data_IF_178515683178
#
_entry.id   IF_178515683178
#
_cell.length_a   1.000
_cell.length_b   1.000
_cell.length_c   1.000
_cell.angle_alpha   90.00
_cell.angle_beta   90.00
_cell.angle_gamma   90.00
#
_symmetry.space_group_name_H-M   'P 1'
#
loop_
_entity.id
_entity.type
_entity.pdbx_description
1 polymer ?
#
# COMPACT_ATOMS: atom_id res chain seq x y z
N UNK A 1 -29.96 -9.10 15.09
CA UNK A 1 -30.60 -8.06 16.31
C UNK A 1 -30.47 -6.37 15.18
N UNK A 2 -32.00 -5.69 15.12
CA UNK A 2 -32.29 -5.00 15.06
C UNK A 2 -31.85 -3.78 16.20
N UNK A 3 -31.10 -2.68 15.75
CA UNK A 3 -31.37 -1.37 16.63
C UNK A 3 -31.84 -0.82 16.11
N UNK A 4 -33.13 -0.14 16.35
CA UNK A 4 -33.28 1.25 15.84
C UNK A 4 -33.20 2.22 16.46
N UNK A 5 -32.74 3.42 16.50
CA UNK A 5 -32.51 5.12 17.43
C UNK A 5 -33.45 5.52 17.55
N UNK A 6 -34.21 5.71 18.88
CA UNK A 6 -35.32 6.82 19.07
C UNK A 6 -34.82 7.97 19.68
N UNK A 7 -34.54 8.93 19.22
CA UNK A 7 -34.43 10.21 19.92
C UNK A 7 -35.53 10.54 20.96
N UNK A 8 -35.03 11.04 21.91
CA UNK A 8 -35.66 12.33 22.95
C UNK A 8 -34.49 13.17 23.56
N UNK A 9 -34.96 14.41 23.91
CA UNK A 9 -34.45 15.66 24.65
C UNK A 9 -34.94 15.86 25.64
N UNK A 10 -34.49 16.08 26.65
CA UNK A 10 -35.32 17.05 27.33
C UNK A 10 -33.92 17.86 28.62
N UNK A 11 -34.57 18.90 28.44
CA UNK A 11 -34.18 19.88 29.01
C UNK A 11 -34.24 20.26 30.76
N UNK A 12 -32.87 20.32 31.24
CA UNK A 12 -33.52 21.24 32.93
C UNK A 12 -32.05 21.48 33.42
N UNK A 13 -31.47 22.63 33.43
CA UNK A 13 -30.94 23.80 34.69
C UNK A 13 -31.41 23.49 36.15
N UNK A 14 -30.07 24.36 36.93
CA UNK A 14 -30.11 24.15 38.42
C UNK A 14 -28.84 24.79 38.44
N UNK A 15 -28.46 25.83 38.67
CA UNK A 15 -27.62 26.23 39.20
C UNK A 15 -27.17 26.04 40.96
N UNK A 16 -26.00 26.26 40.97
CA UNK A 16 -25.49 26.78 42.45
C UNK A 16 -24.42 26.80 43.02
N UNK A 17 -23.84 28.17 43.07
CA UNK A 17 -21.95 28.23 43.60
C UNK A 17 -21.70 27.39 45.05
N UNK A 18 -20.65 27.13 44.97
CA UNK A 18 -19.88 27.41 46.07
C UNK A 18 -18.12 27.37 45.83
N UNK A 19 -17.73 28.72 46.54
CA UNK A 19 -16.01 28.57 46.46
C UNK A 19 -15.61 28.35 47.50
N UNK A 20 -14.69 27.44 47.41
CA UNK A 20 -13.30 27.61 48.88
C UNK A 20 -12.28 27.61 48.68
N UNK A 21 -10.87 27.96 48.69
CA UNK A 21 -9.98 28.09 48.33
C UNK A 21 -8.52 27.22 48.56
N UNK A 22 -7.40 26.93 47.76
CA UNK A 22 -6.10 27.09 48.05
C UNK A 22 -5.65 25.78 48.79
N UNK A 23 -4.85 25.00 48.14
CA UNK A 23 -3.38 24.93 48.62
C UNK A 23 -2.64 23.88 47.07
N UNK A 24 -1.61 24.73 47.27
CA UNK A 24 -0.43 24.85 46.25
C UNK A 24 0.61 23.48 46.14
N UNK A 25 0.16 21.98 45.77
CA UNK A 25 1.55 21.56 45.27
C UNK A 25 1.71 21.44 44.20
N UNK A 26 3.14 22.28 43.79
CA UNK A 26 3.64 22.13 42.42
C UNK A 26 4.39 20.77 42.71
N UNK A 27 4.02 19.66 41.83
CA UNK A 27 4.53 18.31 41.47
C UNK A 27 4.98 18.03 40.06
N UNK A 28 6.15 18.70 40.18
CA UNK A 28 6.84 18.50 38.62
C UNK A 28 7.23 17.36 38.36
N UNK A 29 6.09 16.86 37.12
CA UNK A 29 6.20 14.90 36.84
C UNK A 29 6.95 15.99 35.48
N UNK A 30 8.54 15.66 35.29
CA UNK A 30 8.84 15.70 34.43
C UNK A 30 8.55 14.45 33.19
N UNK A 31 7.07 14.62 32.40
CA UNK A 31 6.73 13.74 31.26
C UNK A 31 7.69 13.54 30.32
N UNK A 32 8.49 13.05 30.42
CA UNK A 32 9.60 13.10 28.58
C UNK A 32 8.17 12.62 27.89
N UNK A 33 8.52 13.15 26.82
CA UNK A 33 7.35 13.17 25.72
C UNK A 33 8.81 13.14 24.67
N UNK A 34 8.76 11.35 25.14
CA UNK A 34 9.55 11.16 23.70
C UNK A 34 8.39 11.26 22.92
N UNK A 35 8.43 12.33 21.57
CA UNK A 35 8.07 12.46 20.77
C UNK A 35 8.17 11.87 19.66
N UNK A 36 8.35 10.63 19.25
CA UNK A 36 8.92 10.08 18.23
C UNK A 36 8.23 11.42 16.93
N UNK A 37 9.09 11.41 16.46
CA UNK A 37 8.90 12.31 15.40
C UNK A 37 8.88 11.50 14.06
N UNK A 38 7.22 10.97 14.12
CA UNK A 38 6.71 10.50 12.87
C UNK A 38 7.70 11.17 12.07
N UNK A 39 8.22 11.00 10.96
CA UNK A 39 8.70 12.06 9.97
C UNK A 39 7.62 11.18 9.11
N UNK A 40 6.62 12.12 9.06
CA UNK A 40 5.52 11.89 7.29
C UNK A 40 6.65 11.80 6.29
N UNK A 41 7.04 10.87 5.52
CA UNK A 41 7.85 10.95 4.79
C UNK A 41 7.03 11.67 3.51
N UNK A 42 7.37 12.36 3.36
CA UNK A 42 6.31 13.38 2.09
C UNK A 42 6.47 12.09 0.80
N UNK A 43 5.26 12.00 0.95
CA UNK A 43 5.49 11.11 -0.06
C UNK A 43 6.53 11.17 -1.88
N UNK A 44 6.93 10.16 -1.62
CA UNK A 44 7.93 10.93 -3.26
C UNK A 44 6.48 10.33 -4.36
N UNK A 45 6.37 11.74 -5.66
CA UNK A 45 5.46 11.15 -6.47
C UNK A 45 5.61 9.77 -7.63
N UNK A 46 4.76 9.40 -7.73
CA UNK A 46 5.22 7.94 -8.74
C UNK A 46 5.13 9.11 -10.36
N UNK A 47 6.01 8.39 -10.91
CA UNK A 47 6.20 8.98 -12.64
C UNK A 47 6.74 7.54 -13.72
N UNK A 48 6.48 7.93 -14.51
CA UNK A 48 6.76 7.01 -15.71
C UNK A 48 7.89 7.62 -16.58
N UNK A 49 9.01 6.87 -17.03
CA UNK A 49 10.23 8.16 -17.39
C UNK A 49 9.75 8.30 -18.76
N UNK A 50 10.47 9.45 -19.29
CA UNK A 50 10.52 10.48 -20.71
C UNK A 50 10.45 9.55 -22.15
N UNK A 51 11.82 8.56 -21.33
CA UNK A 51 12.81 7.98 -22.09
C UNK A 51 12.76 6.45 -21.16
N UNK A 52 12.86 5.43 -22.02
CA UNK A 52 13.10 4.16 -21.24
C UNK A 52 14.86 3.87 -21.36
N UNK A 53 15.39 3.66 -20.28
CA UNK A 53 16.59 3.10 -19.59
C UNK A 53 16.59 1.94 -20.11
N UNK A 54 17.92 1.38 -19.92
CA UNK A 54 18.74 -0.28 -20.58
C UNK A 54 18.05 -1.29 -19.23
N UNK A 55 17.29 -1.89 -19.86
CA UNK A 55 16.54 -2.76 -19.23
C UNK A 55 16.96 -3.69 -17.68
N UNK A 56 18.12 -4.05 -18.42
CA UNK A 56 18.90 -4.96 -17.60
C UNK A 56 19.09 -3.95 -16.12
N UNK A 57 18.92 -2.77 -15.80
CA UNK A 57 18.74 -1.95 -14.93
C UNK A 57 17.60 -1.82 -14.51
N UNK A 58 16.36 -2.44 -13.98
CA UNK A 58 15.37 -3.45 -13.92
C UNK A 58 14.32 -1.81 -14.45
N UNK A 59 12.84 -2.32 -13.35
CA UNK A 59 12.35 -1.43 -13.90
C UNK A 59 12.00 -0.52 -13.25
N UNK A 60 12.03 -0.03 -12.52
CA UNK A 60 12.24 1.01 -11.11
C UNK A 60 13.26 1.79 -10.78
N UNK A 61 13.66 3.00 -10.80
CA UNK A 61 14.16 3.83 -10.07
C UNK A 61 13.97 4.85 -9.04
N UNK A 62 14.34 5.22 -8.08
CA UNK A 62 14.29 6.79 -7.39
C UNK A 62 15.15 7.50 -7.87
N UNK A 63 14.88 8.73 -8.12
CA UNK A 63 15.53 10.01 -8.29
C UNK A 63 15.53 10.94 -7.21
N UNK A 64 16.92 10.94 -6.50
CA UNK A 64 17.41 11.28 -5.37
C UNK A 64 18.32 12.69 -5.66
N UNK A 65 17.56 13.52 -4.82
CA UNK A 65 18.48 15.27 -5.25
C UNK A 65 19.37 15.25 -4.00
N UNK A 66 20.39 15.52 -4.20
CA UNK A 66 21.92 16.24 -3.28
C UNK A 66 21.29 17.67 -3.92
N UNK A 67 21.41 17.93 -2.68
CA UNK A 67 21.46 19.88 -2.48
C UNK A 67 23.06 20.15 -2.34
N UNK A 68 23.93 19.31 -1.29
CA UNK A 68 24.76 19.88 -0.67
C UNK A 68 26.24 19.28 -0.86
N UNK A 69 27.54 19.63 -1.21
CA UNK A 69 28.91 18.40 -0.95
C UNK A 69 28.79 17.65 -0.46
N UNK A 70 29.49 16.93 0.18
CA UNK A 70 29.50 15.72 1.44
C UNK A 70 30.21 14.40 1.06
N UNK A 71 30.89 14.67 1.81
CA UNK A 71 31.69 12.75 1.84
C UNK A 71 30.73 12.02 1.77
N UNK A 72 29.60 11.95 2.30
CA UNK A 72 28.67 10.83 2.21
C UNK A 72 27.24 12.06 3.02
N UNK A 73 26.10 11.46 2.09
CA UNK A 73 24.93 11.51 2.18
C UNK A 73 23.95 10.52 2.48
N UNK A 74 22.90 10.55 3.15
CA UNK A 74 21.84 9.74 3.34
C UNK A 74 20.69 10.05 3.05
N UNK A 75 20.20 8.62 2.66
CA UNK A 75 18.81 8.61 1.59
C UNK A 75 18.12 7.80 1.90
N UNK A 76 16.50 8.19 2.43
CA UNK A 76 15.34 6.91 2.70
C UNK A 76 14.68 7.04 1.58
N UNK A 77 14.68 5.39 0.70
CA UNK A 77 13.51 5.71 -0.15
C UNK A 77 12.58 4.86 -0.05
N UNK A 78 10.89 5.41 0.20
CA UNK A 78 9.99 4.46 0.13
C UNK A 78 10.07 3.67 -0.89
N UNK A 79 10.31 2.55 -1.46
CA UNK A 79 10.21 1.64 -2.59
C UNK A 79 8.75 1.33 -2.80
N UNK A 80 8.11 0.85 -1.52
CA UNK A 80 7.39 -0.33 -0.87
C UNK A 80 6.96 -1.54 -2.21
N UNK A 81 7.90 -2.00 -1.97
CA UNK A 81 8.13 -3.32 -3.02
C UNK A 81 7.18 -4.23 -2.61
N UNK A 82 6.99 -5.65 -3.30
CA UNK A 82 5.96 -6.61 -2.71
C UNK A 82 7.45 -7.66 -3.51
N UNK A 83 8.66 -7.66 -3.63
CA UNK A 83 9.22 -8.35 -3.24
C UNK A 83 9.69 -8.59 -1.81
N UNK A 84 10.12 -9.81 -1.38
CA UNK A 84 10.48 -10.12 -0.29
C UNK A 84 11.84 -10.22 0.36
N UNK A 85 12.81 -9.78 -0.30
CA UNK A 85 14.22 -10.53 -0.22
C UNK A 85 15.12 -8.91 -0.94
N UNK A 86 14.53 -8.20 -0.78
CA UNK A 86 15.34 -6.93 -1.03
C UNK A 86 16.99 -6.60 -0.73
N UNK A 87 17.49 -7.35 0.30
CA UNK A 87 18.44 -7.31 0.74
C UNK A 87 19.83 -8.20 0.25
N UNK A 88 19.02 -9.44 -0.44
CA UNK A 88 19.38 -10.33 -1.98
C UNK A 88 20.16 -9.56 -2.99
N UNK A 89 19.51 -8.61 -3.46
CA UNK A 89 19.17 -7.97 -4.34
C UNK A 89 20.46 -6.56 -4.69
N UNK A 90 21.06 -6.69 -5.47
CA UNK A 90 21.86 -5.15 -6.33
C UNK A 90 21.11 -4.04 -6.20
N UNK A 91 21.11 -2.75 -5.92
CA UNK A 91 21.18 -2.13 -5.86
C UNK A 91 22.58 -1.08 -6.26
N UNK A 92 22.30 0.09 -7.35
CA UNK A 92 23.58 0.48 -8.33
C UNK A 92 22.82 1.69 -8.12
N UNK A 93 23.96 3.30 -7.86
CA UNK A 93 23.35 4.31 -7.57
C UNK A 93 24.36 5.08 -8.92
N UNK A 94 23.78 5.88 -9.74
CA UNK A 94 24.57 6.75 -10.73
C UNK A 94 24.26 8.18 -10.63
N UNK A 95 24.77 8.75 -11.04
CA UNK A 95 24.83 10.25 -10.94
C UNK A 95 24.60 10.61 -12.30
N UNK A 96 23.33 11.70 -12.46
CA UNK A 96 22.41 11.89 -13.44
C UNK A 96 23.11 12.97 -14.76
N UNK A 97 24.00 13.31 -13.91
CA UNK A 97 24.36 14.05 -15.08
C UNK A 97 26.02 13.80 -15.79
N UNK A 98 26.54 12.70 -15.33
CA UNK A 98 27.61 12.24 -15.74
C UNK A 98 27.74 10.50 -16.05
N UNK A 99 26.24 10.30 -15.83
CA UNK A 99 26.43 8.95 -16.37
C UNK A 99 27.22 7.74 -15.09
N UNK A 100 28.05 8.76 -14.45
CA UNK A 100 29.27 7.29 -13.86
C UNK A 100 28.67 7.12 -12.74
N UNK A 101 28.89 5.69 -12.16
CA UNK A 101 28.43 4.62 -11.57
C UNK A 101 28.97 5.02 -9.92
N UNK A 102 28.32 4.94 -8.85
CA UNK A 102 28.77 5.43 -7.52
C UNK A 102 29.28 4.43 -6.81
N UNK A 103 30.70 3.88 -6.61
CA UNK A 103 30.94 2.94 -5.85
C UNK A 103 31.22 3.15 -4.40
N UNK A 104 31.07 3.89 -3.91
CA UNK A 104 30.99 4.13 -2.51
C UNK A 104 29.66 4.33 -2.29
N UNK A 105 28.46 3.23 -1.51
CA UNK A 105 27.68 2.61 -1.34
C UNK A 105 27.09 2.10 -0.16
N UNK A 106 27.06 2.52 0.71
CA UNK A 106 26.83 1.93 1.78
C UNK A 106 25.37 1.88 2.44
N UNK A 107 25.07 0.31 1.91
CA UNK A 107 23.53 -0.33 2.41
C UNK A 107 23.22 -0.15 3.82
N UNK A 108 22.82 0.12 4.81
CA UNK A 108 22.18 0.68 6.42
C UNK A 108 21.35 -0.32 6.48
N UNK A 109 20.12 0.05 5.90
CA UNK A 109 18.62 -1.02 6.35
C UNK A 109 18.28 -1.07 4.95
N UNK A 110 17.72 -2.35 4.37
CA UNK A 110 16.54 -2.61 3.43
C UNK A 110 15.88 -3.55 4.03
N UNK A 111 14.38 -3.21 3.74
CA UNK A 111 13.57 -4.05 3.86
C UNK A 111 12.32 -3.98 2.35
N UNK A 112 11.57 -4.68 2.72
CA UNK A 112 10.59 -4.47 1.50
C UNK A 112 9.43 -2.94 0.95
N UNK A 113 9.82 -2.17 2.64
CA UNK A 113 9.38 -0.98 2.36
C UNK A 113 9.76 0.22 2.02
N UNK A 114 11.43 0.04 2.77
CA UNK A 114 12.12 1.06 2.55
C UNK A 114 13.49 0.85 2.42
N UNK A 115 14.30 1.89 1.71
CA UNK A 115 15.67 1.28 1.81
C UNK A 115 16.48 2.36 2.55
N UNK A 116 17.27 2.59 3.36
CA UNK A 116 17.99 3.23 3.61
C UNK A 116 19.79 3.12 3.14
N UNK A 117 20.44 4.08 2.33
CA UNK A 117 21.33 4.18 1.84
C UNK A 117 22.28 5.16 2.47
N UNK A 118 23.34 5.25 2.62
CA UNK A 118 24.67 6.37 2.30
C UNK A 118 25.55 6.01 1.40
N UNK A 119 25.49 7.11 0.39
CA UNK A 119 26.49 7.07 -0.86
C UNK A 119 27.28 8.47 -0.66
N UNK A 120 29.17 8.30 -1.57
CA UNK A 120 29.11 9.71 -1.41
C UNK A 120 29.08 10.11 -3.06
N UNK A 121 28.56 11.41 -2.74
CA UNK A 121 27.88 11.98 -4.06
C UNK A 121 29.47 13.02 -4.81
N UNK A 122 29.54 12.29 -6.24
CA UNK A 122 30.38 13.17 -6.84
C UNK A 122 29.68 14.47 -7.44
N UNK A 123 28.33 14.71 -7.96
CA UNK A 123 28.13 16.08 -8.22
C UNK A 123 26.66 16.46 -7.01
N UNK A 124 27.45 18.08 -6.79
CA UNK A 124 26.31 18.87 -5.75
C UNK A 124 26.75 19.99 -6.19
N UNK A 125 24.99 20.30 -6.48
CA UNK A 125 23.57 19.86 -6.47
C UNK A 125 23.38 19.43 -7.61
N UNK A 126 22.85 18.20 -7.53
CA UNK A 126 23.13 17.16 -8.72
C UNK A 126 21.88 16.15 -8.23
N UNK A 127 20.94 15.24 -9.08
CA UNK A 127 20.09 14.37 -9.27
C UNK A 127 21.52 12.69 -9.62
N UNK A 128 20.74 11.69 -8.81
CA UNK A 128 21.36 10.45 -8.94
C UNK A 128 20.40 9.42 -8.99
N UNK A 129 19.90 8.49 -9.70
CA UNK A 129 19.25 7.17 -10.14
C UNK A 129 19.99 6.31 -9.15
N UNK A 130 19.04 5.99 -8.55
CA UNK A 130 18.85 4.90 -7.45
C UNK A 130 17.89 3.34 -7.94
N UNK A 131 18.88 2.60 -9.01
CA UNK A 131 17.90 1.40 -9.49
C UNK A 131 18.33 0.33 -8.48
N UNK A 132 16.93 -0.55 -8.24
CA UNK A 132 17.31 -1.29 -6.64
C UNK A 132 16.45 -3.11 -7.23
N UNK A 133 16.18 -3.22 -8.76
CA UNK A 133 16.13 -4.57 -9.54
C UNK A 133 16.75 -4.76 -10.59
N UNK A 134 18.06 -4.43 -10.54
CA UNK A 134 18.79 -4.94 -11.77
C UNK A 134 19.08 -6.39 -12.30
N UNK A 135 18.64 -6.45 -13.02
CA UNK A 135 18.89 -8.07 -13.26
C UNK A 135 19.75 -8.38 -14.86
N UNK A 136 20.11 -9.39 -14.76
CA UNK A 136 21.02 -10.05 -16.20
C UNK A 136 19.88 -9.93 -17.01
N UNK A 137 20.13 -9.49 -18.20
CA UNK A 137 19.69 -10.24 -19.27
C UNK A 137 19.47 -11.60 -20.02
N UNK A 138 18.55 -11.95 -19.66
CA UNK A 138 18.50 -13.78 -20.17
C UNK A 138 18.01 -14.04 -22.11
N UNK A 139 18.99 -14.22 -23.25
CA UNK A 139 18.81 -14.73 -24.19
C UNK A 139 17.74 -15.88 -24.42
N UNK A 140 16.68 -15.32 -25.06
CA UNK A 140 15.27 -16.22 -25.13
C UNK A 140 13.95 -15.62 -25.63
N UNK A 141 13.64 -16.46 -25.77
CA UNK A 141 12.21 -16.28 -26.07
C UNK A 141 11.20 -16.95 -24.90
N UNK A 142 10.51 -16.50 -23.81
CA UNK A 142 10.04 -17.28 -22.78
C UNK A 142 10.47 -16.96 -22.11
N UNK A 143 11.35 -16.87 -21.22
CA UNK A 143 12.06 -17.17 -19.83
C UNK A 143 11.06 -15.67 -19.41
N UNK A 144 9.74 -16.30 -18.07
CA UNK A 144 9.41 -15.27 -17.32
C UNK A 144 10.29 -15.24 -15.67
N UNK A 145 11.48 -16.03 -15.78
CA UNK A 145 12.02 -15.51 -14.57
C UNK A 145 13.09 -14.44 -14.80
N UNK A 146 13.27 -13.64 -13.90
CA UNK A 146 14.53 -12.58 -13.98
C UNK A 146 15.47 -12.54 -13.15
N UNK A 147 16.81 -12.92 -13.65
CA UNK A 147 18.38 -13.18 -12.68
C UNK A 147 18.31 -11.86 -11.58
N UNK A 148 17.77 -11.78 -10.66
CA UNK A 148 18.30 -10.43 -10.41
C UNK A 148 19.92 -10.58 -9.55
N UNK A 149 20.48 -9.31 -10.13
CA UNK A 149 22.18 -9.71 -9.84
C UNK A 149 21.97 -9.39 -8.13
N UNK A 150 23.20 -10.01 -7.93
CA UNK A 150 22.93 -10.47 -6.23
C UNK A 150 23.76 -8.92 -5.76
N UNK A 151 23.89 -8.51 -4.81
CA UNK A 151 24.44 -7.52 -4.19
C UNK A 151 26.30 -7.56 -3.94
N UNK A 152 26.77 -6.32 -4.62
CA UNK A 152 28.30 -6.07 -5.18
C UNK A 152 28.93 -5.06 -3.99
N UNK A 153 29.70 -5.43 -3.20
CA UNK A 153 30.16 -4.85 -1.87
C UNK A 153 31.71 -3.93 -2.77
N UNK A 154 31.36 -3.11 -3.26
CA UNK A 154 32.04 -1.90 -3.91
C UNK A 154 32.56 -0.29 -3.33
N UNK A 155 32.51 -0.84 -1.80
CA UNK A 155 33.06 0.26 -1.02
C UNK A 155 34.25 -0.04 -0.59
N UNK A 156 34.91 1.10 -1.22
CA UNK A 156 36.20 1.33 -0.57
C UNK A 156 36.13 1.87 1.16
N UNK A 157 37.32 0.56 1.43
CA UNK A 157 37.41 0.70 2.93
C UNK A 157 37.66 1.71 3.71
N UNK A 158 38.60 2.38 2.83
CA UNK A 158 39.30 3.85 3.63
C UNK A 158 37.81 4.83 3.73
N UNK A 159 36.57 4.56 2.73
CA UNK A 159 35.43 5.53 2.69
C UNK A 159 34.40 5.22 3.61
N UNK A 160 34.47 3.76 3.60
CA UNK A 160 33.59 3.09 4.80
C UNK A 160 33.78 3.35 5.90
N UNK A 161 35.39 3.72 6.48
CA UNK A 161 36.09 3.41 8.09
C UNK A 161 35.48 5.42 8.26
N UNK A 162 35.62 6.26 7.09
CA UNK A 162 34.99 7.60 7.37
C UNK A 162 33.63 7.81 7.71
N UNK A 163 33.18 6.74 8.05
CA UNK A 163 31.04 6.53 8.27
C UNK A 163 30.92 7.04 9.33
N UNK A 164 30.23 7.93 9.76
CA UNK A 164 29.86 8.14 11.60
C UNK A 164 29.02 6.83 11.84
N UNK A 165 29.47 6.70 12.82
CA UNK A 165 28.13 5.35 13.57
C UNK A 165 27.31 5.65 13.60
N UNK A 166 26.70 6.98 14.09
CA UNK A 166 25.27 7.67 14.10
C UNK A 166 25.08 7.97 12.26
N UNK A 167 24.84 7.12 11.55
CA UNK A 167 24.72 7.59 10.15
C UNK A 167 22.95 8.87 10.21
N UNK A 168 22.38 8.75 11.02
CA UNK A 168 21.37 10.03 11.19
C UNK A 168 21.94 11.30 11.38
N UNK A 169 23.16 11.61 11.43
CA UNK A 169 24.47 12.80 11.64
C UNK A 169 24.46 13.09 9.76
N UNK A 170 24.26 12.15 8.96
CA UNK A 170 24.96 12.71 7.47
C UNK A 170 23.88 13.33 7.02
N UNK A 171 24.14 14.30 6.26
CA UNK A 171 23.28 15.33 5.11
C UNK A 171 22.44 14.40 4.68
N UNK A 172 20.81 14.85 4.47
CA UNK A 172 19.45 14.53 4.16
C UNK A 172 19.99 14.29 2.49
N UNK A 173 19.82 13.80 1.00
CA UNK A 173 19.68 13.59 0.51
C UNK A 173 17.80 13.36 0.40
N UNK A 174 16.98 13.58 -0.94
CA UNK A 174 15.51 13.77 -0.89
C UNK A 174 15.20 12.78 -2.10
N UNK A 175 13.97 11.83 -1.99
CA UNK A 175 13.63 11.19 -3.08
C UNK A 175 12.84 12.08 -3.85
N UNK A 176 12.65 12.36 -4.97
CA UNK A 176 12.02 13.76 -5.90
C UNK A 176 11.19 12.93 -6.29
N UNK A 177 11.25 11.41 -6.77
CA UNK A 177 10.72 10.88 -7.90
C UNK A 177 10.77 9.12 -7.45
N UNK A 178 9.76 8.00 -7.63
CA UNK A 178 10.02 7.20 -8.05
C UNK A 178 9.25 6.50 -9.22
N UNK A 179 10.60 6.22 -10.27
CA UNK A 179 10.19 6.34 -12.10
C UNK A 179 10.13 4.82 -12.45
N UNK A 180 9.04 4.83 -12.92
CA UNK A 180 8.89 3.21 -13.86
C UNK A 180 9.89 3.63 -14.85
N UNK A 181 10.42 2.38 -15.76
CA UNK A 181 10.79 2.37 -16.91
C UNK A 181 9.75 2.61 -18.23
N UNK A 182 8.99 2.23 -17.82
CA UNK A 182 7.63 2.29 -18.93
C UNK A 182 6.21 2.17 -18.44
N UNK A 183 5.25 2.82 -19.42
CA UNK A 183 3.57 2.43 -18.15
C UNK A 183 3.36 1.42 -18.44
N UNK A 184 3.81 0.04 -19.19
CA UNK A 184 3.85 -1.26 -18.86
C UNK A 184 4.36 -1.50 -17.05
N UNK A 185 5.31 -1.07 -16.55
CA UNK A 185 6.30 -1.23 -15.46
C UNK A 185 5.33 0.26 -14.21
N UNK A 186 5.18 0.91 -15.13
CA UNK A 186 4.23 1.95 -13.90
C UNK A 186 3.43 1.82 -12.72
N UNK A 187 3.52 2.37 -11.46
CA UNK A 187 2.77 2.12 -10.28
C UNK A 187 1.52 1.99 -10.26
N UNK A 188 0.95 0.70 -10.05
CA UNK A 188 -0.10 0.64 -9.81
C UNK A 188 -0.41 0.68 -8.84
N UNK A 189 -1.73 1.73 -8.39
CA UNK A 189 -2.17 1.90 -6.92
C UNK A 189 -2.36 1.18 -6.04
N UNK A 190 -2.81 -0.10 -6.43
CA UNK A 190 -3.77 -1.03 -5.81
C UNK A 190 -1.96 -2.39 -5.30
N UNK A 191 -1.04 -1.88 -6.02
CA UNK A 191 0.45 -2.71 -5.50
C UNK A 191 1.22 -2.08 -4.70
N UNK A 192 1.34 -0.58 -4.86
CA UNK A 192 1.96 0.20 -3.26
C UNK A 192 1.32 -0.61 -2.35
N UNK A 193 2.20 -1.28 -1.85
CA UNK A 193 1.99 -2.23 -0.47
C UNK A 193 2.11 -1.14 0.87
N UNK A 194 1.25 -0.68 1.88
CA UNK A 194 1.03 -0.22 3.18
C UNK A 194 2.01 -0.79 4.08
N UNK A 195 2.61 -0.24 5.22
CA UNK A 195 3.59 -1.14 6.13
C UNK A 195 2.57 -1.41 7.28
N UNK A 196 3.45 -2.11 8.25
CA UNK A 196 2.74 -2.82 9.72
C UNK A 196 2.28 -1.96 9.93
N UNK A 197 3.22 -0.65 10.42
CA UNK A 197 2.34 0.58 11.24
C UNK A 197 1.17 0.91 10.49
N UNK A 198 1.39 1.30 9.65
CA UNK A 198 0.04 1.99 8.70
C UNK A 198 -1.12 0.87 9.14
N UNK A 199 -0.95 -0.07 8.82
CA UNK A 199 -1.62 -1.18 9.28
C UNK A 199 -2.40 -1.08 10.64
N UNK A 200 -1.59 -1.07 11.60
CA UNK A 200 -1.66 -1.40 12.99
C UNK A 200 -2.41 0.41 13.34
N UNK A 201 -2.18 1.19 12.38
CA UNK A 201 -3.28 2.52 12.53
C UNK A 201 -4.33 2.55 12.00
N UNK A 202 -4.66 1.70 10.63
CA UNK A 202 -6.34 2.00 10.57
C UNK A 202 -6.40 1.14 11.17
N UNK A 203 -6.36 -0.45 12.19
CA UNK A 203 -7.17 -1.25 12.94
C UNK A 203 -7.35 -0.70 14.40
N UNK A 204 -6.12 0.18 15.14
CA UNK A 204 -6.33 1.51 15.71
C UNK A 204 -8.04 2.23 15.75
N UNK A 205 -8.14 2.66 14.26
CA UNK A 205 -8.84 3.62 14.22
C UNK A 205 -10.29 3.28 13.90
N UNK A 206 -10.55 2.43 13.24
CA UNK A 206 -11.80 2.27 12.11
C UNK A 206 -12.32 0.33 13.14
N UNK A 207 -11.61 -0.26 13.53
CA UNK A 207 -11.90 -1.77 13.43
C UNK A 207 -11.24 -2.33 14.55
N UNK A 208 -11.28 -2.00 16.06
CA UNK A 208 -11.03 -2.46 17.31
C UNK A 208 -11.49 -3.91 17.26
N UNK A 209 -12.73 -3.91 17.22
CA UNK A 209 -13.60 -5.48 16.94
C UNK A 209 -14.04 -6.06 15.90
N UNK A 210 -13.43 -5.51 14.91
CA UNK A 210 -14.09 -6.19 13.76
C UNK A 210 -12.92 -7.33 13.13
N UNK A 211 -13.64 -8.53 12.75
CA UNK A 211 -12.74 -9.63 12.22
C UNK A 211 -12.31 -9.57 11.09
N UNK A 212 -12.62 -9.07 10.30
CA UNK A 212 -12.48 -8.47 8.87
C UNK A 212 -13.12 -6.60 8.82
N UNK A 213 -11.92 -6.39 7.47
CA UNK A 213 -12.94 -5.43 6.67
C UNK A 213 -12.82 -5.58 5.23
N UNK A 214 -13.84 -4.47 4.78
CA UNK A 214 -14.25 -4.63 3.45
C UNK A 214 -13.74 -3.22 2.82
N UNK A 215 -13.65 -3.85 1.57
CA UNK A 215 -12.69 -2.35 0.76
C UNK A 215 -13.75 -2.46 -0.97
N UNK A 216 -14.51 -1.93 -1.05
CA UNK A 216 -15.27 -1.90 -2.53
C UNK A 216 -14.48 -1.50 -3.39
N UNK A 217 -14.02 -2.10 -4.68
CA UNK A 217 -13.58 -1.34 -5.30
C UNK A 217 -13.88 -1.65 -6.93
N UNK A 218 -13.82 0.05 -7.52
CA UNK A 218 -14.87 -0.52 -9.15
C UNK A 218 -13.79 -0.96 -10.17
N UNK A 219 -13.98 -1.23 -11.36
CA UNK A 219 -13.26 -2.47 -12.28
C UNK A 219 -11.88 -1.29 -12.52
N UNK A 220 -11.68 -0.20 -12.47
CA UNK A 220 -10.66 0.72 -12.75
C UNK A 220 -9.24 -0.11 -11.59
N UNK A 221 -9.66 -0.46 -10.58
CA UNK A 221 -8.93 -0.83 -9.33
C UNK A 221 -9.07 -2.19 -9.47
N UNK A 222 -8.42 -3.26 -10.09
CA UNK A 222 -8.76 -4.56 -9.98
C UNK A 222 -7.62 -4.84 -8.90
N UNK A 223 -8.18 -5.71 -7.65
CA UNK A 223 -7.43 -6.37 -7.07
C UNK A 223 -6.74 -7.52 -6.99
N UNK A 224 -5.64 -6.94 -6.61
CA UNK A 224 -4.49 -7.86 -7.18
C UNK A 224 -3.10 -8.05 -6.06
N UNK A 225 -3.42 -8.24 -4.89
CA UNK A 225 -2.36 -8.62 -3.76
C UNK A 225 -3.28 -9.10 -2.88
N UNK A 226 -2.87 -10.38 -2.69
CA UNK A 226 -3.50 -11.47 -1.86
C UNK A 226 -3.00 -11.02 -0.02
N UNK A 227 -1.63 -10.83 0.14
CA UNK A 227 -0.60 -11.22 0.88
C UNK A 227 -0.47 -9.41 1.53
N UNK A 228 -0.96 -8.97 0.95
CA UNK A 228 -0.64 -7.22 1.46
C UNK A 228 -1.59 -6.42 1.88
N UNK A 229 -1.81 -5.46 1.95
CA UNK A 229 -2.81 -4.37 2.11
C UNK A 229 -2.58 -3.36 0.88
N UNK A 230 -3.13 -3.07 -0.09
CA UNK A 230 -3.22 -2.01 -0.61
C UNK A 230 -2.63 -0.30 -0.05
N UNK A 231 -1.81 0.39 -0.18
CA UNK A 231 -1.69 1.94 0.77
C UNK A 231 -2.98 2.51 0.47
N UNK A 232 -3.27 2.60 -0.75
CA UNK A 232 -4.50 3.26 -0.85
C UNK A 232 -5.88 2.99 -0.32
N UNK A 233 -6.37 1.57 0.30
CA UNK A 233 -7.41 1.39 1.14
C UNK A 233 -6.91 1.92 2.78
N UNK A 234 -5.59 1.69 3.19
CA UNK A 234 -4.92 2.15 4.64
C UNK A 234 -5.33 3.38 4.55
N UNK A 235 -5.11 4.43 3.87
CA UNK A 235 -5.42 5.74 3.71
C UNK A 235 -7.35 6.32 3.59
N UNK A 236 -7.69 5.53 2.94
CA UNK A 236 -9.16 5.75 2.08
C UNK A 236 -10.06 5.38 3.37
N UNK A 237 -9.31 3.94 4.21
CA UNK A 237 -10.40 2.98 5.36
C UNK A 237 -11.28 2.26 4.42
N UNK A 238 -11.85 1.19 5.08
CA UNK A 238 -13.19 0.41 4.86
C UNK A 238 -14.43 1.11 4.25
N UNK A 239 -14.54 0.63 3.31
CA UNK A 239 -16.22 1.53 2.33
C UNK A 239 -17.06 0.47 2.80
N UNK A 240 -18.08 0.77 2.47
CA UNK A 240 -19.42 0.33 2.79
C UNK A 240 -20.25 0.56 1.42
N UNK A 241 -20.19 1.64 0.15
CA UNK A 241 -20.96 1.81 -0.62
C UNK A 241 -19.81 1.93 -2.06
N UNK A 242 -20.70 1.56 -3.14
CA UNK A 242 -19.39 1.28 -4.46
C UNK A 242 -20.93 2.20 -5.23
N UNK A 243 -19.99 2.90 -6.65
CA UNK A 243 -20.68 3.42 -7.49
C UNK A 243 -20.62 2.89 -8.53
N UNK A 244 -20.95 2.71 -9.65
CA UNK A 244 -20.71 2.22 -10.85
C UNK A 244 -21.61 2.88 -12.39
N UNK A 245 -21.27 2.93 -13.27
CA UNK A 245 -22.44 3.07 -14.64
C UNK A 245 -22.31 1.92 -15.40
N UNK A 246 -23.32 1.44 -15.54
CA UNK A 246 -23.70 0.45 -16.78
C UNK A 246 -24.48 0.59 -17.50
N UNK A 247 -24.42 -0.26 -18.98
CA UNK A 247 -25.47 -0.02 -19.60
C UNK A 247 -26.17 -1.28 -20.21
N UNK A 248 -27.52 -0.74 -20.65
CA UNK A 248 -28.51 -1.89 -20.95
C UNK A 248 -28.03 -2.93 -21.56
N UNK A 249 -28.40 -4.45 -20.96
CA UNK A 249 -27.12 -5.26 -21.88
C UNK A 249 -25.98 -5.58 -21.73
N UNK A 250 -25.17 -4.67 -20.43
CA UNK A 250 -24.02 -4.75 -19.92
C UNK A 250 -23.86 -5.74 -19.06
N UNK A 251 -22.93 -6.60 -18.81
CA UNK A 251 -22.57 -7.13 -17.71
C UNK A 251 -21.54 -6.59 -16.75
N UNK A 252 -21.65 -5.90 -16.02
CA UNK A 252 -20.79 -4.78 -15.03
C UNK A 252 -20.16 -5.23 -14.12
N UNK A 253 -18.77 -5.32 -14.58
CA UNK A 253 -18.25 -6.29 -12.76
C UNK A 253 -17.38 -4.98 -11.75
N UNK A 254 -17.23 -5.15 -10.55
CA UNK A 254 -16.38 -4.64 -10.04
C UNK A 254 -16.17 -5.93 -8.59
N UNK A 255 -15.23 -5.37 -7.75
CA UNK A 255 -14.73 -6.17 -6.45
C UNK A 255 -15.08 -6.20 -5.00
N UNK A 256 -15.04 -6.61 -4.30
CA UNK A 256 -14.88 -6.34 -2.82
C UNK A 256 -13.88 -7.20 -2.04
N UNK A 257 -12.98 -6.50 -1.71
CA UNK A 257 -12.14 -7.35 -0.86
C UNK A 257 -11.86 -7.08 0.64
N UNK A 258 -12.20 -8.56 0.64
CA UNK A 258 -12.28 -8.62 2.36
C UNK A 258 -11.14 -9.08 2.61
N UNK A 259 -10.39 -8.27 3.84
CA UNK A 259 -9.56 -8.47 4.47
C UNK A 259 -9.67 -9.24 5.70
N UNK A 260 -9.05 -10.60 6.01
CA UNK A 260 -9.04 -11.28 7.31
C UNK A 260 -8.30 -10.72 8.58
N UNK A 261 -8.74 -9.42 9.05
CA UNK A 261 -8.17 -8.54 10.06
C UNK A 261 -7.28 -9.28 11.44
N UNK A 262 -8.47 -9.91 11.67
CA UNK A 262 -8.14 -10.55 13.13
C UNK A 262 -8.06 -11.79 13.50
N UNK A 263 -9.09 -13.04 12.58
CA UNK A 263 -8.71 -14.03 12.46
C UNK A 263 -8.96 -14.93 10.79
N UNK A 264 -9.23 -16.28 11.33
CA UNK A 264 -9.52 -16.57 9.87
C UNK A 264 -10.98 -16.52 9.38
N UNK A 265 -11.25 -16.16 8.06
CA UNK A 265 -12.69 -16.42 7.50
C UNK A 265 -12.86 -18.00 7.39
N UNK A 266 -14.00 -18.57 7.02
CA UNK A 266 -13.95 -19.40 6.36
C UNK A 266 -15.67 -19.75 6.27
N UNK A 267 -15.49 -20.57 4.62
CA UNK A 267 -17.29 -20.09 4.08
C UNK A 267 -17.50 -18.76 4.21
N UNK A 268 -17.10 -18.36 3.32
CA UNK A 268 -17.64 -16.90 3.05
C UNK A 268 -18.74 -17.07 1.89
N UNK A 269 -19.86 -16.40 2.88
CA UNK A 269 -21.23 -16.67 2.03
C UNK A 269 -21.52 -15.03 1.48
N UNK A 270 -22.32 -14.83 0.59
CA UNK A 270 -22.61 -13.39 -0.03
C UNK A 270 -23.93 -13.41 -0.56
N UNK A 271 -24.75 -12.77 0.05
CA UNK A 271 -26.35 -12.16 -0.11
C UNK A 271 -26.45 -10.88 -1.20
N UNK A 272 -26.99 -11.05 -2.00
CA UNK A 272 -27.42 -10.01 -2.25
C UNK A 272 -29.18 -9.62 -1.88
N UNK A 273 -29.23 -8.64 -1.89
CA UNK A 273 -30.90 -8.09 -1.34
C UNK A 273 -31.07 -6.63 -1.82
N UNK A 274 -32.28 -6.29 -2.06
CA UNK A 274 -32.87 -5.19 -2.90
C UNK A 274 -33.42 -4.99 -4.18
N UNK A 275 -33.58 -4.57 -4.84
CA UNK A 275 -34.22 -4.07 -6.06
C UNK A 275 -33.85 -4.93 -7.75
N UNK A 276 -32.65 -4.81 -7.52
CA UNK A 276 -31.56 -5.23 -8.78
C UNK A 276 -30.84 -6.81 -7.62
N UNK A 277 -31.11 -7.07 -6.90
CA UNK A 277 -30.71 -8.98 -6.61
C UNK A 277 -30.10 -9.61 -7.52
N UNK A 278 -31.58 -9.74 -8.15
CA UNK A 278 -31.08 -10.86 -9.41
C UNK A 278 -30.93 -10.50 -10.10
N UNK A 279 -30.05 -9.39 -10.66
CA UNK A 279 -28.63 -9.65 -11.26
C UNK A 279 -27.58 -9.29 -10.97
N UNK A 280 -27.60 -9.47 -9.28
CA UNK A 280 -26.13 -9.78 -9.21
C UNK A 280 -25.48 -11.71 -9.09
N UNK A 281 -24.57 -11.69 -9.17
CA UNK A 281 -23.62 -12.99 -8.59
C UNK A 281 -22.17 -12.52 -8.71
N UNK A 282 -21.85 -14.03 -7.49
CA UNK A 282 -20.54 -13.58 -6.99
C UNK A 282 -19.28 -14.55 -7.50
N UNK A 283 -18.76 -14.89 -8.48
CA UNK A 283 -18.25 -15.57 -9.33
C UNK A 283 -17.40 -16.50 -8.16
N UNK A 284 -16.98 -16.27 -7.40
CA UNK A 284 -16.20 -16.66 -6.33
C UNK A 284 -17.07 -17.75 -5.55
N UNK A 285 -18.06 -17.68 -5.20
CA UNK A 285 -19.02 -18.62 -4.55
C UNK A 285 -19.93 -19.48 -5.28
N UNK A 286 -20.47 -18.82 -6.30
CA UNK A 286 -21.43 -19.60 -7.42
C UNK A 286 -21.03 -19.44 -8.92
N UNK A 287 -21.48 -20.08 -9.67
CA UNK A 287 -21.51 -19.65 -11.13
C UNK A 287 -22.09 -21.09 -11.88
N UNK A 288 -21.35 -20.64 -13.56
CA UNK A 288 -21.36 -21.83 -14.40
C UNK A 288 -20.19 -21.83 -14.70
N UNK A 289 -19.56 -23.40 -14.56
CA UNK A 289 -18.56 -23.42 -15.54
C UNK A 289 -18.42 -23.13 -16.57
N UNK A 290 -16.77 -23.60 -17.47
CA UNK A 290 -16.98 -23.60 -18.81
C UNK A 290 -17.31 -24.59 -19.83
N UNK A 291 -17.91 -25.70 -18.89
CA UNK A 291 -18.80 -26.94 -19.55
C UNK A 291 -20.32 -26.57 -19.22
N UNK A 292 -21.13 -25.51 -18.92
CA UNK A 292 -22.16 -24.94 -18.64
C UNK A 292 -22.51 -25.56 -17.25
N UNK A 293 -21.94 -26.46 -16.73
CA UNK A 293 -23.06 -26.78 -15.42
C UNK A 293 -22.64 -25.81 -13.98
N UNK A 294 -23.47 -25.84 -13.41
CA UNK A 294 -23.42 -25.31 -12.13
C UNK A 294 -22.34 -26.04 -11.16
N UNK A 295 -21.73 -24.36 -10.43
CA UNK A 295 -20.86 -25.10 -9.43
C UNK A 295 -21.22 -24.33 -8.14
N UNK A 296 -20.59 -24.71 -7.14
CA UNK A 296 -20.76 -23.91 -5.50
C UNK A 296 -19.07 -23.75 -5.01
N UNK A 297 -18.17 -23.30 -4.60
CA UNK A 297 -17.24 -23.08 -4.15
C UNK A 297 -17.45 -22.78 -2.52
N UNK A 298 -16.32 -23.09 -1.72
CA UNK A 298 -15.88 -22.44 -0.30
C UNK A 298 -15.29 -21.41 -0.53
N UNK A 299 -15.13 -20.30 -0.26
CA UNK A 299 -14.03 -19.46 0.34
C UNK A 299 -13.74 -19.71 1.73
N UNK A 300 -12.31 -18.94 1.71
CA UNK A 300 -11.79 -19.06 3.11
C UNK A 300 -10.60 -18.12 2.90
N UNK A 301 -10.90 -17.21 4.25
CA UNK A 301 -9.54 -16.46 4.02
C UNK A 301 -8.82 -16.32 5.48
N UNK A 302 -7.43 -16.77 5.28
CA UNK A 302 -6.25 -16.92 5.83
C UNK A 302 -6.25 -15.68 7.03
N UNK A 303 -6.02 -15.66 7.93
CA UNK A 303 -5.73 -13.89 8.76
C UNK A 303 -4.61 -13.22 8.12
N UNK A 304 -4.51 -12.21 8.10
CA UNK A 304 -4.05 -11.17 7.43
C UNK A 304 -3.92 -11.47 5.82
N UNK A 305 -4.84 -11.66 5.17
CA UNK A 305 -4.65 -12.15 4.10
C UNK A 305 -6.08 -11.58 3.55
N UNK A 306 -6.02 -11.15 2.24
CA UNK A 306 -7.15 -10.68 0.92
C UNK A 306 -7.67 -11.39 0.70
N UNK A 307 -8.89 -11.38 0.08
CA UNK A 307 -9.93 -12.10 -0.79
C UNK A 307 -10.83 -11.00 -1.20
N UNK A 308 -10.41 -10.89 -3.12
CA UNK A 308 -11.35 -10.26 -4.04
C UNK A 308 -12.27 -10.80 -4.07
N UNK A 309 -13.48 -10.77 -3.79
CA UNK A 309 -14.65 -11.13 -4.29
C UNK A 309 -15.70 -10.32 -5.69
N UNK A 310 -15.20 -11.61 -6.59
CA UNK A 310 -15.89 -10.56 -8.00
C UNK A 310 -17.53 -10.50 -7.86
N UNK A 311 -17.65 -9.45 -8.22
CA UNK A 311 -19.42 -9.58 -8.10
C UNK A 311 -19.48 -9.13 -9.98
N UNK A 312 -20.33 -9.91 -10.16
CA UNK A 312 -20.97 -9.25 -11.64
C UNK A 312 -22.74 -8.75 -11.41
N UNK A 313 -23.10 -7.75 -12.18
CA UNK A 313 -24.16 -7.22 -12.48
C UNK A 313 -24.56 -7.42 -13.76
N UNK A 314 -25.69 -8.59 -14.24
CA UNK A 314 -25.97 -8.70 -15.39
C UNK A 314 -27.37 -8.07 -15.65
N UNK A 315 -26.97 -6.85 -16.38
CA UNK A 315 -28.17 -5.88 -16.65
C UNK A 315 -28.94 -6.36 -17.62
N UNK A 316 -30.23 -6.32 -17.21
CA UNK A 316 -31.26 -6.44 -18.53
C UNK A 316 -31.50 -5.51 -19.74
N UNK A 317 -31.39 -5.97 -20.87
CA UNK A 317 -31.80 -5.22 -22.22
C UNK A 317 -33.34 -4.48 -22.01
N UNK A 318 -33.53 -4.89 -21.00
CA UNK A 318 -35.28 -4.12 -20.49
C UNK A 318 -35.10 -3.05 -19.62
N UNK A 319 -33.44 -2.73 -18.71
CA UNK A 319 -33.60 -2.42 -17.90
C UNK A 319 -34.07 -0.69 -17.79
N UNK A 320 -34.94 -0.21 -16.85
CA UNK A 320 -35.44 1.58 -17.01
C UNK A 320 -33.88 2.08 -16.69
N UNK A 321 -33.69 3.00 -17.32
CA UNK A 321 -32.46 3.69 -17.35
C UNK A 321 -32.93 4.55 -15.70
N UNK A 322 -32.05 4.86 -15.05
CA UNK A 322 -32.05 5.62 -13.67
C UNK A 322 -31.15 4.99 -12.65
N UNK A 323 -31.03 5.34 -11.35
CA UNK A 323 -30.71 5.03 -10.14
C UNK A 323 -31.26 3.64 -9.91
N UNK A 324 -30.15 2.03 -9.28
CA UNK A 324 -30.82 1.22 -8.65
C UNK A 324 -30.04 0.71 -7.81
N UNK A 325 -30.56 0.38 -6.72
CA UNK A 325 -29.97 0.24 -5.64
C UNK A 325 -29.76 -1.65 -5.06
N UNK A 326 -28.55 -2.07 -4.31
CA UNK A 326 -29.15 -3.49 -3.95
C UNK A 326 -28.34 -2.99 -2.58
N UNK A 327 -28.31 -4.02 -1.77
CA UNK A 327 -27.68 -4.60 -0.72
C UNK A 327 -26.33 -5.83 -0.84
N UNK A 328 -25.11 -5.48 -0.91
CA UNK A 328 -24.20 -7.34 -0.80
C UNK A 328 -23.26 -7.72 0.70
N UNK A 329 -24.26 -8.78 1.49
CA UNK A 329 -23.68 -8.53 2.39
C UNK A 329 -23.15 -9.87 2.60
N UNK A 330 -22.00 -10.02 3.31
CA UNK A 330 -20.64 -10.78 3.47
C UNK A 330 -21.02 -11.65 4.73
N UNK A 331 -20.81 -12.75 4.86
CA UNK A 331 -20.89 -13.17 6.16
C UNK A 331 -20.26 -14.55 6.18
N UNK A 332 -18.88 -14.41 7.11
CA UNK A 332 -17.89 -15.62 7.37
C UNK A 332 -18.86 -16.35 8.23
N UNK A 333 -18.49 -17.49 8.20
CA UNK A 333 -19.25 -18.85 9.48
C UNK A 333 -18.40 -18.30 10.26
N UNK A 334 -18.17 -18.00 11.45
CA UNK A 334 -17.36 -17.55 12.30
C UNK A 334 -17.18 -19.37 13.63
N UNK A 335 -16.38 -19.83 13.12
CA UNK A 335 -15.98 -20.64 14.08
C UNK A 335 -15.50 -20.57 15.65
#
# INVERSE_FOLDING_TARGET
MSAEATTRRQFASGSDAGVWPVAFAALVAAVMLIAGRAFALDEAPYGVAKEPWVEGLGNHRAIVRVEQKADAVLVNIPWRRRDHDPERKQILVVDATSGQRITNVARLHLDRFEGALAFQPVTAPGDYFVYYLPFAPQPGWGSYSRDYLPPQDSVGADWKSRLPQNTDALPRAKVVLLEARTEFDSFYPMEVVATPEEIQQLLNRRAADSAYLVFPEDRRFPIRMRDDLPLRWVKAGPGREIHGDAQRNEFYVFQIGVWAARTNLTALDVEFNGEIAKWLNCFNTAGTNWDGKPFRKTVNVPQGKVQALWIGVDVPREAIPGEHHARVTIHPTST
#
